data_IF_333228735026
#
_entry.id   IF_333228735026
#
_cell.length_a   1.000
_cell.length_b   1.000
_cell.length_c   1.000
_cell.angle_alpha   90.00
_cell.angle_beta   90.00
_cell.angle_gamma   90.00
#
_symmetry.space_group_name_H-M   'P 1'
#
loop_
_entity.id
_entity.type
_entity.pdbx_description
1 polymer ?
#
# COMPACT_ATOMS: atom_id res chain seq x y z
N UNK A 1 -14.69 8.76 6.54
CA UNK A 1 -14.94 7.20 7.24
C UNK A 1 -15.64 6.64 5.70
N UNK A 2 -14.92 6.58 4.95
CA UNK A 2 -14.87 6.01 3.73
C UNK A 2 -14.60 4.52 3.30
N UNK A 3 -15.55 3.54 3.52
CA UNK A 3 -15.13 2.08 3.35
C UNK A 3 -13.89 1.73 2.13
N UNK A 4 -14.20 2.70 1.30
CA UNK A 4 -13.88 2.09 -0.22
C UNK A 4 -12.52 2.87 0.00
N UNK A 5 -11.88 3.25 0.59
CA UNK A 5 -10.36 3.63 0.42
C UNK A 5 -9.31 2.51 1.73
N UNK A 6 -10.11 2.45 2.84
CA UNK A 6 -9.57 1.16 3.17
C UNK A 6 -9.59 0.02 2.22
N UNK A 7 -10.47 -0.36 2.27
CA UNK A 7 -10.45 -1.94 0.99
C UNK A 7 -9.88 -1.45 0.00
N UNK A 8 -9.51 -0.74 -0.76
CA UNK A 8 -8.90 -0.17 -1.80
C UNK A 8 -7.62 -0.69 -1.63
N UNK A 9 -6.90 -0.32 -0.56
CA UNK A 9 -5.70 -0.30 0.39
C UNK A 9 -5.29 -1.75 0.64
N UNK A 10 -6.12 -2.23 1.23
CA UNK A 10 -6.03 -3.45 2.15
C UNK A 10 -5.55 -4.67 0.55
N UNK A 11 -6.31 -4.33 -0.20
CA UNK A 11 -6.43 -5.00 -1.76
C UNK A 11 -5.20 -5.01 -2.44
N UNK A 12 -4.67 -3.77 -2.40
CA UNK A 12 -3.49 -3.31 -3.13
C UNK A 12 -2.52 -3.62 -2.42
N UNK A 13 -2.34 -4.31 -0.85
CA UNK A 13 -1.38 -4.11 -0.15
C UNK A 13 -0.76 -6.05 -0.21
N UNK A 14 -2.05 -6.69 -0.29
CA UNK A 14 -1.86 -7.71 -0.50
C UNK A 14 -1.57 -8.53 -1.63
N UNK A 15 -1.94 -7.21 -3.00
CA UNK A 15 -1.60 -7.86 -4.37
C UNK A 15 -0.02 -7.41 -4.47
N UNK A 16 0.12 -6.27 -3.87
CA UNK A 16 1.19 -5.58 -4.62
C UNK A 16 2.87 -5.69 -4.17
N UNK A 17 2.81 -5.84 -2.58
CA UNK A 17 3.83 -6.38 -1.29
C UNK A 17 4.31 -7.82 -1.67
N UNK A 18 3.54 -9.17 -1.77
CA UNK A 18 4.03 -10.38 -2.29
C UNK A 18 5.00 -10.19 -3.79
N UNK A 19 4.57 -9.84 -4.57
CA UNK A 19 4.89 -8.99 -6.16
C UNK A 19 6.27 -8.87 -5.88
N UNK A 20 6.45 -7.41 -5.32
CA UNK A 20 7.08 -6.55 -4.62
C UNK A 20 8.86 -7.18 -4.06
N UNK A 21 8.35 -8.09 -2.87
CA UNK A 21 9.27 -8.29 -2.30
C UNK A 21 10.29 -9.20 -2.81
N UNK A 22 9.57 -10.13 -3.79
CA UNK A 22 10.35 -11.53 -4.66
C UNK A 22 11.26 -10.82 -5.74
N UNK A 23 11.13 -9.13 -6.39
CA UNK A 23 11.21 -9.20 -8.18
C UNK A 23 12.34 -7.69 -7.80
N UNK A 24 12.86 -7.57 -7.15
CA UNK A 24 14.20 -6.64 -6.57
C UNK A 24 13.41 -5.55 -5.70
N UNK A 25 13.16 -5.34 -4.44
CA UNK A 25 13.34 -3.63 -4.08
C UNK A 25 12.65 -2.75 -4.50
N UNK A 26 11.49 -3.03 -4.82
CA UNK A 26 10.69 -1.72 -4.86
C UNK A 26 10.81 -0.94 -3.73
N UNK A 27 11.34 0.62 -3.68
CA UNK A 27 11.32 1.59 -2.76
C UNK A 27 9.98 1.66 -2.01
N UNK A 28 9.83 1.76 -0.83
CA UNK A 28 8.41 2.24 -0.21
C UNK A 28 7.55 4.03 -0.84
N UNK A 29 8.69 4.64 -1.37
CA UNK A 29 8.52 5.65 -2.18
C UNK A 29 8.02 5.29 -3.40
N UNK A 30 8.14 4.59 -3.97
CA UNK A 30 7.71 3.95 -5.72
C UNK A 30 5.80 3.43 -5.35
N UNK A 31 6.04 2.36 -4.17
CA UNK A 31 4.57 1.83 -4.39
C UNK A 31 3.99 2.90 -3.63
N UNK A 32 4.35 3.28 -2.73
CA UNK A 32 3.53 4.83 -2.66
C UNK A 32 2.69 5.63 -3.64
N UNK A 33 3.98 6.05 -4.71
CA UNK A 33 3.74 6.49 -6.16
C UNK A 33 2.58 5.64 -7.03
N UNK A 34 3.09 4.51 -7.00
CA UNK A 34 1.98 3.16 -7.33
C UNK A 34 0.44 3.40 -7.11
N UNK A 35 0.57 3.35 -5.57
CA UNK A 35 -1.14 3.07 -4.82
C UNK A 35 -1.35 4.68 -5.13
N UNK A 36 -0.89 5.42 -5.40
CA UNK A 36 -1.65 7.07 -5.58
C UNK A 36 -2.43 6.82 -6.85
N UNK A 37 -1.45 6.42 -8.20
CA UNK A 37 -1.77 6.24 -9.45
C UNK A 37 -2.99 5.19 -9.23
N UNK A 38 -2.88 4.17 -9.06
CA UNK A 38 -4.00 3.41 -9.09
C UNK A 38 -4.84 3.72 -8.35
N UNK A 39 -5.11 4.00 -7.30
CA UNK A 39 -6.11 5.13 -6.43
C UNK A 39 -7.15 5.97 -7.05
N UNK A 40 -5.98 6.90 -8.35
CA UNK A 40 -7.00 7.78 -9.18
C UNK A 40 -7.25 7.12 -10.18
N UNK A 41 -6.94 5.97 -10.91
CA UNK A 41 -7.28 5.10 -11.48
C UNK A 41 -8.54 4.50 -11.51
N UNK A 42 -9.21 4.47 -9.93
CA UNK A 42 -10.55 4.04 -9.56
C UNK A 42 -11.35 5.24 -9.07
N UNK A 43 -10.73 6.12 -8.89
CA UNK A 43 -11.48 7.54 -8.65
C UNK A 43 -11.06 7.35 -7.22
N UNK A 44 -10.63 7.25 -6.44
CA UNK A 44 -9.96 7.30 -4.81
C UNK A 44 -8.77 8.43 -5.23
N UNK A 45 -8.99 9.76 -4.26
CA UNK A 45 -8.13 11.05 -4.15
C UNK A 45 -7.11 10.14 -3.12
N UNK A 46 -5.77 10.58 -3.49
CA UNK A 46 -4.41 10.21 -2.58
C UNK A 46 -5.22 10.97 -1.06
N UNK A 47 -5.92 12.33 -1.00
CA UNK A 47 -5.82 12.72 0.47
C UNK A 47 -7.15 11.98 1.37
N UNK A 48 -8.44 11.33 0.43
CA UNK A 48 -9.47 10.52 1.09
C UNK A 48 -8.70 9.08 1.90
N UNK A 49 -7.41 8.80 1.03
CA UNK A 49 -6.46 7.60 1.91
C UNK A 49 -5.69 8.01 2.45
N UNK A 50 -4.74 9.17 2.70
CA UNK A 50 -4.26 10.17 3.95
C UNK A 50 -5.16 10.00 4.92
N UNK A 51 -6.67 10.68 4.86
CA UNK A 51 -7.37 11.03 5.88
C UNK A 51 -7.95 9.69 6.50
N UNK A 52 -8.35 8.83 6.01
CA UNK A 52 -8.65 7.19 6.41
C UNK A 52 -7.30 6.28 7.09
N UNK A 53 -6.04 6.45 6.44
CA UNK A 53 -4.83 6.01 6.57
C UNK A 53 -4.18 6.07 7.66
N UNK A 54 -4.10 8.15 7.74
CA UNK A 54 -3.27 8.49 8.13
C UNK A 54 -1.98 8.42 6.67
N UNK A 55 -0.56 8.28 7.60
CA UNK A 55 0.62 8.19 6.59
C UNK A 55 0.54 6.80 5.53
N UNK A 56 0.24 6.97 4.58
CA UNK A 56 0.79 6.03 3.02
C UNK A 56 1.90 4.70 3.22
N UNK A 57 2.84 5.98 3.57
CA UNK A 57 4.28 5.42 3.63
C UNK A 57 4.20 5.00 4.81
N UNK A 58 3.84 4.99 6.06
CA UNK A 58 4.38 4.57 7.02
C UNK A 58 3.30 2.93 7.21
N UNK A 59 2.41 2.71 6.45
CA UNK A 59 1.66 1.94 6.13
C UNK A 59 1.97 0.60 5.56
N UNK A 60 2.54 1.68 4.22
CA UNK A 60 3.11 0.59 3.54
C UNK A 60 4.21 -0.43 3.93
N UNK A 61 5.72 0.69 4.16
CA UNK A 61 6.49 0.03 5.39
C UNK A 61 6.42 -1.09 6.55
N UNK A 62 4.93 -0.68 7.14
CA UNK A 62 4.59 -1.47 8.05
C UNK A 62 4.09 -2.64 7.59
N UNK A 63 3.35 -2.84 6.19
CA UNK A 63 3.26 -3.79 5.66
C UNK A 63 4.41 -5.31 4.59
N UNK A 64 5.50 -4.26 5.12
CA UNK A 64 6.69 -4.78 3.75
C UNK A 64 7.20 -5.33 5.27
N UNK A 65 7.38 -4.76 6.25
CA UNK A 65 7.93 -5.27 7.72
C UNK A 65 7.38 -6.01 8.07
N UNK A 66 6.00 -6.06 8.11
CA UNK A 66 5.29 -7.31 8.50
C UNK A 66 5.33 -8.88 7.77
N UNK A 67 5.46 -9.08 5.95
CA UNK A 67 5.94 -9.62 5.34
C UNK A 67 6.93 -10.35 5.58
N UNK A 68 8.46 -9.13 5.72
CA UNK A 68 9.53 -9.88 6.08
C UNK A 68 9.28 -10.96 7.26
N UNK A 69 9.16 -10.34 8.13
CA UNK A 69 8.58 -10.65 9.82
C UNK A 69 8.23 -12.37 9.14
N UNK A 70 7.24 -12.03 8.59
CA UNK A 70 6.35 -13.77 8.50
C UNK A 70 6.94 -14.39 7.71
N UNK A 71 7.88 -14.38 6.60
CA UNK A 71 8.75 -14.87 5.85
C UNK A 71 9.82 -15.73 6.89
N UNK A 72 10.08 -15.21 8.02
CA UNK A 72 11.35 -15.91 8.65
C UNK A 72 10.99 -17.11 9.53
N UNK A 73 9.80 -17.76 9.19
CA UNK A 73 9.44 -18.69 9.92
C UNK A 73 9.29 -20.06 9.69
#
# INVERSE_FOLDING_TARGET
>A
MSTRAVNFLHKWISNSVPETVGVDIISVAELTQKLFADAKAIGISGSEIEEETGSVYEVILDAILHYEAGVAD
#
